data_IF_867192880455
#
_entry.id   IF_867192880455
#
_cell.length_a   1.000
_cell.length_b   1.000
_cell.length_c   1.000
_cell.angle_alpha   90.00
_cell.angle_beta   90.00
_cell.angle_gamma   90.00
#
_symmetry.space_group_name_H-M   'P 1'
#
loop_
_entity.id
_entity.type
_entity.pdbx_description
1 polymer ?
#
# COMPACT_ATOMS: atom_id res chain seq x y z
N UNK A 1 35.42 90.74 1.85
CA UNK A 1 36.58 89.70 1.33
C UNK A 1 36.62 88.47 2.13
N UNK A 2 36.51 87.07 2.09
CA UNK A 2 35.95 86.45 0.36
C UNK A 2 35.40 84.80 1.10
N UNK A 3 34.21 84.58 0.70
CA UNK A 3 34.05 83.33 0.24
C UNK A 3 34.69 82.16 0.55
N UNK A 4 33.51 81.52 1.59
CA UNK A 4 33.58 79.70 1.05
C UNK A 4 34.52 78.50 1.11
N UNK A 5 34.16 77.36 1.19
CA UNK A 5 33.51 76.26 1.05
C UNK A 5 33.23 75.28 1.65
N UNK A 6 31.75 74.82 1.78
CA UNK A 6 31.33 73.83 1.86
C UNK A 6 32.05 71.88 1.88
N UNK A 7 31.71 71.14 2.49
CA UNK A 7 31.17 69.83 2.59
C UNK A 7 30.37 68.66 3.20
N UNK A 8 29.45 68.54 3.60
CA UNK A 8 28.71 67.04 4.49
C UNK A 8 29.44 66.36 4.31
N UNK A 9 29.35 65.26 5.32
CA UNK A 9 29.07 64.23 5.45
C UNK A 9 29.17 63.36 6.60
N UNK A 10 28.03 63.01 7.69
CA UNK A 10 26.62 62.11 7.32
C UNK A 10 27.75 61.18 8.91
N UNK A 11 26.76 60.70 9.98
CA UNK A 11 26.81 60.35 10.78
C UNK A 11 26.28 58.37 10.88
N UNK A 12 26.73 57.54 10.94
CA UNK A 12 26.23 56.34 11.55
C UNK A 12 27.11 55.17 12.69
N UNK A 13 26.75 55.31 13.87
CA UNK A 13 27.31 54.21 14.49
C UNK A 13 26.87 52.63 14.13
N UNK A 14 27.83 51.22 13.94
CA UNK A 14 28.11 51.05 13.87
C UNK A 14 27.64 49.75 15.33
N UNK A 15 26.31 49.28 15.69
CA UNK A 15 26.12 48.65 16.34
C UNK A 15 26.35 47.16 15.64
N UNK A 16 27.27 46.10 15.82
CA UNK A 16 27.30 44.73 15.67
C UNK A 16 26.21 44.24 16.45
N UNK A 17 25.06 44.24 15.58
CA UNK A 17 24.24 42.59 15.94
C UNK A 17 24.53 41.62 15.39
N UNK A 18 24.71 40.61 15.96
CA UNK A 18 24.92 39.28 16.09
C UNK A 18 23.78 38.88 15.79
N UNK A 19 23.79 38.35 13.95
CA UNK A 19 22.51 37.71 13.78
C UNK A 19 22.55 36.76 13.57
N UNK A 20 22.22 36.01 14.57
CA UNK A 20 22.58 34.17 14.85
C UNK A 20 21.38 33.86 13.91
N UNK A 21 21.43 33.63 12.46
CA UNK A 21 20.80 33.26 11.38
C UNK A 21 20.70 31.52 11.63
N UNK A 22 19.06 31.52 11.94
CA UNK A 22 18.52 30.25 12.40
C UNK A 22 18.89 29.72 11.16
N UNK A 23 19.17 28.78 10.24
CA UNK A 23 18.80 28.21 8.88
C UNK A 23 17.67 27.41 9.27
N UNK A 24 16.53 27.68 8.41
CA UNK A 24 15.65 26.74 8.12
C UNK A 24 15.92 25.87 8.26
N UNK A 25 15.85 24.87 9.13
CA UNK A 25 15.54 23.12 9.03
C UNK A 25 15.12 22.83 8.21
N UNK A 26 15.38 21.90 7.02
CA UNK A 26 14.56 21.30 6.11
C UNK A 26 13.63 20.62 6.62
N UNK A 27 12.34 20.57 6.68
CA UNK A 27 11.37 20.32 7.62
C UNK A 27 11.28 19.08 6.85
N UNK A 28 11.73 17.97 7.10
CA UNK A 28 11.75 16.69 7.16
C UNK A 28 10.43 16.42 8.30
N UNK A 29 9.56 15.22 7.57
CA UNK A 29 7.36 15.32 8.47
C UNK A 29 7.45 16.02 9.79
N UNK A 30 6.79 17.10 9.99
CA UNK A 30 6.28 17.58 11.39
C UNK A 30 6.03 16.92 12.44
N UNK A 31 5.69 15.45 12.42
CA UNK A 31 4.09 14.60 12.98
C UNK A 31 5.12 13.83 14.21
N UNK A 32 4.86 13.51 15.47
CA UNK A 32 5.27 12.74 16.25
C UNK A 32 5.44 11.08 15.71
N UNK A 33 6.18 10.63 15.61
CA UNK A 33 6.72 8.72 15.32
C UNK A 33 5.64 8.57 15.93
N UNK A 34 4.49 7.69 15.57
CA UNK A 34 4.20 6.31 16.39
C UNK A 34 5.13 5.07 15.98
N UNK A 35 5.23 4.52 14.53
CA UNK A 35 5.88 3.97 14.32
C UNK A 35 6.99 3.75 12.77
N UNK A 36 7.95 2.88 12.44
CA UNK A 36 8.77 2.71 11.53
C UNK A 36 8.71 1.14 11.01
N UNK A 37 8.25 0.23 9.81
CA UNK A 37 8.56 -0.79 9.77
C UNK A 37 8.99 -0.92 8.49
N UNK A 38 11.02 -1.21 8.98
CA UNK A 38 11.96 -1.23 7.70
C UNK A 38 11.84 -2.93 7.01
N UNK A 39 12.20 -2.54 5.88
CA UNK A 39 11.67 -3.57 4.50
C UNK A 39 13.23 -3.97 4.08
N UNK A 40 13.58 -4.65 3.32
CA UNK A 40 14.47 -5.35 3.14
C UNK A 40 14.68 -4.68 1.56
N UNK A 41 15.77 -4.13 1.22
CA UNK A 41 16.11 -3.84 -0.12
C UNK A 41 16.28 -4.39 -1.15
N UNK A 42 15.57 -4.60 -2.39
CA UNK A 42 15.66 -5.62 -3.61
C UNK A 42 14.94 -6.89 -3.75
N UNK A 43 14.03 -6.62 -2.60
CA UNK A 43 13.28 -7.92 -2.75
C UNK A 43 11.92 -8.00 -3.25
N UNK A 44 11.94 -6.76 -4.55
CA UNK A 44 11.14 -6.47 -5.43
C UNK A 44 10.47 -7.22 -6.81
N UNK A 45 10.32 -9.02 -5.82
CA UNK A 45 10.23 -9.54 -6.96
C UNK A 45 9.36 -10.84 -6.63
N UNK A 46 8.45 -10.64 -5.82
CA UNK A 46 6.78 -11.73 -5.30
C UNK A 46 7.85 -12.76 -4.93
N UNK A 47 7.33 -13.73 -5.62
CA UNK A 47 7.24 -15.36 -5.07
C UNK A 47 8.92 -15.35 -5.26
N UNK A 48 9.57 -14.81 -5.65
CA UNK A 48 11.14 -14.76 -6.43
C UNK A 48 10.87 -15.04 -7.80
N UNK A 49 10.18 -15.13 -8.69
CA UNK A 49 9.29 -15.37 -10.16
C UNK A 49 9.27 -14.26 -10.90
N UNK A 50 8.83 -13.12 -9.51
CA UNK A 50 8.04 -12.26 -10.56
C UNK A 50 9.05 -11.67 -11.76
N UNK A 51 8.48 -10.99 -12.91
CA UNK A 51 9.29 -10.41 -14.11
C UNK A 51 8.62 -9.09 -13.79
N UNK A 52 9.44 -7.73 -14.03
CA UNK A 52 8.50 -6.72 -14.31
C UNK A 52 8.33 -6.63 -15.49
N UNK A 53 7.44 -5.79 -15.99
CA UNK A 53 6.64 -5.79 -17.15
C UNK A 53 8.11 -5.42 -18.52
N UNK A 54 7.81 -5.25 -19.31
CA UNK A 54 9.17 -4.97 -20.57
C UNK A 54 8.98 -3.62 -20.92
N UNK A 55 7.94 -2.79 -20.28
CA UNK A 55 7.78 -0.96 -20.28
C UNK A 55 9.14 -0.38 -19.67
N UNK A 56 9.05 0.86 -19.79
CA UNK A 56 10.27 1.88 -19.88
C UNK A 56 9.80 3.07 -18.43
N UNK A 57 8.44 2.47 -18.01
CA UNK A 57 7.82 3.55 -16.91
C UNK A 57 8.12 2.46 -15.67
N UNK A 58 7.83 1.62 -15.66
CA UNK A 58 8.27 0.05 -14.17
C UNK A 58 9.23 -0.85 -14.40
N UNK A 59 10.18 -0.80 -13.89
CA UNK A 59 11.29 -1.35 -13.22
C UNK A 59 11.63 -1.74 -12.28
N UNK A 60 12.87 -2.75 -12.07
CA UNK A 60 13.10 -3.57 -11.22
C UNK A 60 13.73 -2.14 -9.81
N UNK A 61 13.63 -2.30 -8.69
CA UNK A 61 13.76 -1.10 -7.47
C UNK A 61 12.68 -0.32 -7.51
N UNK A 62 11.42 -0.24 -8.57
CA UNK A 62 10.19 1.27 -8.59
C UNK A 62 9.53 0.58 -7.78
N UNK A 63 9.19 -0.32 -7.35
CA UNK A 63 8.38 -1.28 -6.16
C UNK A 63 8.89 -1.69 -5.12
N UNK A 64 10.18 -1.55 -4.79
CA UNK A 64 11.09 -1.99 -3.59
C UNK A 64 10.81 -0.97 -2.31
N UNK A 65 9.62 -1.04 -1.19
CA UNK A 65 9.62 -0.80 -0.30
C UNK A 65 10.49 -0.79 0.88
N UNK A 66 11.16 -0.22 1.37
CA UNK A 66 12.11 0.57 2.06
C UNK A 66 11.84 0.75 3.53
N UNK A 67 10.40 1.53 3.47
CA UNK A 67 9.97 1.82 4.92
C UNK A 67 8.65 2.09 4.99
N UNK A 68 7.87 1.00 5.85
CA UNK A 68 6.76 1.94 6.20
C UNK A 68 6.18 2.86 7.71
N UNK A 69 6.17 3.94 7.55
CA UNK A 69 5.96 5.25 8.12
C UNK A 69 5.01 5.27 9.06
N UNK A 70 4.19 5.47 10.64
CA UNK A 70 3.38 5.92 10.39
C UNK A 70 3.67 7.60 11.81
N UNK A 71 3.30 8.56 11.44
CA UNK A 71 3.17 10.15 12.14
C UNK A 71 2.34 10.87 12.77
N UNK A 72 2.17 10.33 13.80
CA UNK A 72 0.79 11.78 14.30
C UNK A 72 1.32 13.22 13.84
N UNK A 73 -0.26 13.44 13.30
CA UNK A 73 -0.65 14.63 12.81
C UNK A 73 -1.70 15.44 13.39
N UNK A 74 -2.46 16.53 13.35
CA UNK A 74 -3.33 16.72 13.60
C UNK A 74 -4.44 16.13 13.04
N UNK A 75 -5.44 15.78 13.86
CA UNK A 75 -6.92 14.89 12.96
C UNK A 75 -6.36 13.85 12.81
N UNK A 76 -5.24 13.04 12.98
CA UNK A 76 -4.95 12.21 12.27
C UNK A 76 -3.24 11.37 11.82
N UNK A 77 -3.16 10.43 10.97
CA UNK A 77 -2.22 10.36 11.07
C UNK A 77 -2.11 10.28 9.66
N UNK A 78 -0.31 10.87 9.43
CA UNK A 78 0.39 10.51 7.84
C UNK A 78 1.18 9.26 8.14
N UNK A 79 0.43 8.59 6.84
CA UNK A 79 1.47 7.13 6.55
C UNK A 79 2.65 7.76 5.45
N UNK A 80 3.61 7.30 5.48
CA UNK A 80 4.48 7.42 4.74
C UNK A 80 5.36 5.89 4.08
N UNK A 81 5.22 5.91 2.88
CA UNK A 81 6.46 4.52 1.91
C UNK A 81 7.11 5.28 0.94
N UNK A 82 8.47 4.71 1.52
CA UNK A 82 9.38 4.97 0.97
C UNK A 82 9.76 3.68 0.28
N UNK A 83 10.09 4.01 -1.08
CA UNK A 83 10.37 3.13 -2.05
C UNK A 83 12.16 3.25 -2.60
N UNK A 84 13.04 2.31 -3.10
CA UNK A 84 14.52 2.08 -3.19
C UNK A 84 14.23 2.68 -4.78
N UNK A 85 14.01 3.19 -5.33
CA UNK A 85 13.66 4.30 -6.90
C UNK A 85 12.49 5.79 -6.17
N UNK A 86 13.29 6.56 -6.88
CA UNK A 86 12.66 7.88 -7.17
C UNK A 86 11.01 7.57 -7.51
N UNK A 87 10.02 8.01 -7.32
CA UNK A 87 8.62 7.75 -7.88
C UNK A 87 8.46 8.50 -8.84
N UNK A 88 7.84 7.68 -9.98
CA UNK A 88 8.40 8.43 -11.71
C UNK A 88 6.89 9.29 -11.40
N UNK A 89 6.95 10.74 -11.64
CA UNK A 89 5.68 11.37 -12.11
C UNK A 89 5.27 11.35 -13.30
N UNK A 90 4.33 11.54 -13.77
CA UNK A 90 4.14 11.60 -15.34
C UNK A 90 4.19 12.87 -15.62
N UNK A 91 5.02 13.35 -16.30
CA UNK A 91 5.00 14.45 -17.21
C UNK A 91 4.17 14.92 -18.02
N UNK A 92 3.83 16.05 -17.95
CA UNK A 92 3.21 16.25 -18.92
C UNK A 92 2.57 15.76 -20.68
N UNK A 93 3.31 14.94 -20.60
CA UNK A 93 3.80 15.15 -22.85
C UNK A 93 3.63 13.68 -23.08
N UNK A 94 2.86 12.70 -22.38
CA UNK A 94 2.68 11.23 -22.37
C UNK A 94 1.27 11.65 -22.81
N UNK A 95 0.82 11.91 -24.00
CA UNK A 95 -0.17 11.35 -24.42
C UNK A 95 -0.32 10.13 -24.83
N UNK A 96 -1.25 9.91 -24.65
CA UNK A 96 -1.44 8.09 -25.09
C UNK A 96 -2.05 8.09 -26.54
N UNK A 97 -2.12 6.93 -27.58
CA UNK A 97 -2.33 7.28 -29.05
C UNK A 97 -4.34 7.27 -29.04
N UNK A 98 -4.86 8.03 -28.05
CA UNK A 98 -6.10 8.22 -27.63
C UNK A 98 -6.75 10.11 -27.27
N UNK A 99 -5.41 10.30 -27.21
CA UNK A 99 -5.36 12.43 -26.83
C UNK A 99 -5.51 12.12 -24.96
N UNK A 100 -5.14 10.90 -24.30
CA UNK A 100 -5.68 11.55 -22.97
C UNK A 100 -4.17 11.44 -22.16
N UNK A 101 -4.45 13.07 -21.56
CA UNK A 101 -2.97 13.07 -20.87
C UNK A 101 -2.78 12.34 -19.88
N UNK A 102 -1.55 11.64 -19.76
CA UNK A 102 -0.81 10.77 -18.10
C UNK A 102 -1.42 12.12 -16.67
N UNK A 103 -1.11 13.04 -17.43
CA UNK A 103 -1.17 14.20 -16.35
C UNK A 103 -3.05 14.13 -15.97
N UNK A 104 -3.56 14.19 -16.34
CA UNK A 104 -5.06 13.70 -15.92
C UNK A 104 -5.76 12.53 -15.33
N UNK A 105 -4.48 11.99 -15.20
CA UNK A 105 -4.35 9.78 -14.97
C UNK A 105 -3.85 10.48 -13.29
N UNK A 106 -2.58 10.83 -13.59
CA UNK A 106 -1.65 10.81 -12.35
C UNK A 106 -1.76 11.98 -11.57
N UNK A 107 -3.28 12.43 -11.05
CA UNK A 107 -3.82 13.46 -10.10
C UNK A 107 -2.87 13.61 -8.89
N UNK A 108 -2.46 12.75 -8.17
CA UNK A 108 -1.98 12.50 -6.78
C UNK A 108 -0.16 12.44 -7.29
N UNK A 109 0.69 12.82 -8.66
CA UNK A 109 1.71 12.72 -8.45
C UNK A 109 2.62 11.03 -8.76
N UNK A 110 1.95 10.04 -8.80
CA UNK A 110 2.08 8.80 -8.82
C UNK A 110 0.94 7.95 -9.75
N UNK A 111 1.56 6.52 -10.51
CA UNK A 111 0.75 5.93 -11.41
C UNK A 111 0.98 4.87 -11.84
N UNK A 112 2.15 3.98 -11.48
CA UNK A 112 2.65 2.76 -11.35
C UNK A 112 2.39 1.88 -9.94
N UNK A 113 1.70 2.14 -9.00
CA UNK A 113 1.64 1.19 -7.91
C UNK A 113 0.97 1.57 -6.99
N UNK A 114 0.23 0.50 -6.05
CA UNK A 114 -1.11 0.52 -5.20
C UNK A 114 -0.19 -0.01 -3.99
N UNK A 115 -0.34 0.98 -2.88
CA UNK A 115 -0.23 0.01 -0.95
C UNK A 115 -1.69 -0.41 -0.80
N UNK A 116 -0.98 -1.56 0.01
CA UNK A 116 -2.65 -1.73 0.86
C UNK A 116 -2.17 -2.15 2.39
N UNK A 117 -2.69 -1.55 3.16
CA UNK A 117 -2.64 -1.82 4.46
C UNK A 117 -3.51 -2.33 5.23
N UNK A 118 -3.51 -3.59 5.72
CA UNK A 118 -4.50 -4.22 6.30
C UNK A 118 -3.89 -4.44 7.96
N UNK A 119 -5.24 -3.79 8.72
CA UNK A 119 -5.04 -3.42 10.07
C UNK A 119 -6.06 -4.22 10.90
N UNK A 120 -5.39 -5.21 11.86
CA UNK A 120 -5.85 -5.43 13.11
C UNK A 120 -5.32 -4.51 14.24
N UNK A 121 -6.57 -4.49 14.67
CA UNK A 121 -6.67 -3.08 15.78
C UNK A 121 -6.74 -4.05 17.14
N UNK A 122 -7.32 -4.91 17.18
CA UNK A 122 -8.04 -5.84 18.48
C UNK A 122 -6.91 -7.28 18.77
N UNK A 123 -6.48 -7.83 17.80
CA UNK A 123 -5.88 -8.90 17.83
C UNK A 123 -7.15 -10.20 18.11
N UNK A 124 -8.15 -9.99 17.76
CA UNK A 124 -8.64 -11.43 18.07
C UNK A 124 -8.62 -12.14 16.93
N UNK A 125 -8.55 -13.38 17.34
CA UNK A 125 -8.54 -14.25 15.48
C UNK A 125 -10.02 -14.41 15.27
N UNK A 126 -10.35 -14.05 14.06
CA UNK A 126 -11.42 -13.89 13.10
C UNK A 126 -12.45 -12.97 13.13
N UNK A 127 -12.29 -11.74 14.34
CA UNK A 127 -12.58 -10.53 14.83
C UNK A 127 -13.25 -9.86 13.16
N UNK A 128 -12.18 -9.43 12.33
CA UNK A 128 -12.13 -8.69 11.27
C UNK A 128 -12.20 -9.56 9.88
N UNK A 129 -11.82 -8.95 8.86
CA UNK A 129 -12.02 -9.79 7.44
C UNK A 129 -10.33 -10.68 7.15
N UNK A 130 -10.75 -11.65 6.73
CA UNK A 130 -9.20 -12.59 6.21
C UNK A 130 -8.67 -12.40 5.23
N UNK A 131 -10.14 -11.93 4.24
CA UNK A 131 -9.69 -12.05 2.68
C UNK A 131 -9.35 -10.30 2.75
N UNK A 132 -8.10 -10.97 1.82
CA UNK A 132 -7.39 -9.53 0.78
C UNK A 132 -8.43 -8.85 -0.39
N UNK A 133 -8.28 -7.39 -0.60
CA UNK A 133 -9.03 -6.91 -1.50
C UNK A 133 -9.11 -7.53 -3.17
N UNK A 134 -10.04 -7.78 -3.55
CA UNK A 134 -10.28 -8.28 -5.32
C UNK A 134 -8.75 -8.36 -5.78
N UNK A 135 -8.34 -9.02 -6.24
CA UNK A 135 -7.56 -9.03 -7.11
C UNK A 135 -6.08 -9.80 -6.34
N UNK A 136 -5.59 -9.23 -5.41
CA UNK A 136 -4.69 -9.82 -4.52
C UNK A 136 -4.39 -10.86 -4.18
N UNK A 137 -5.78 -11.88 -4.60
CA UNK A 137 -5.38 -13.22 -4.37
C UNK A 137 -4.49 -13.98 -3.50
N UNK A 138 -4.47 -12.97 -2.19
CA UNK A 138 -3.88 -13.71 -1.04
C UNK A 138 -5.08 -13.70 0.25
N UNK A 139 -4.87 -14.33 1.41
CA UNK A 139 -5.68 -14.26 2.41
C UNK A 139 -4.51 -13.80 3.97
N UNK A 140 -5.30 -13.41 4.65
CA UNK A 140 -4.75 -13.24 6.16
C UNK A 140 -4.83 -13.62 7.09
N UNK A 141 -3.86 -14.77 7.70
CA UNK A 141 -3.68 -15.46 8.60
C UNK A 141 -4.69 -14.81 10.17
N UNK A 142 -5.53 -15.52 10.49
CA UNK A 142 -6.84 -15.60 11.21
C UNK A 142 -6.71 -14.53 12.53
N UNK A 143 -5.38 -15.11 12.73
CA UNK A 143 -4.70 -14.15 14.02
C UNK A 143 -4.08 -12.60 14.02
N UNK A 144 -4.49 -12.27 12.30
CA UNK A 144 -4.24 -11.01 11.82
C UNK A 144 -5.67 -10.66 11.33
N UNK A 145 -7.08 -11.02 11.21
CA UNK A 145 -7.92 -10.89 10.95
C UNK A 145 -8.05 -9.30 10.89
N UNK A 146 -8.55 -8.35 10.23
CA UNK A 146 -8.33 -6.83 10.07
C UNK A 146 -9.76 -6.14 10.04
N UNK A 147 -9.36 -5.27 10.80
CA UNK A 147 -10.79 -4.24 11.31
C UNK A 147 -10.65 -3.13 10.27
N UNK A 148 -9.76 -2.71 9.65
CA UNK A 148 -9.96 -1.26 8.64
C UNK A 148 -8.93 -2.17 7.55
N UNK A 149 -8.52 -1.16 6.18
CA UNK A 149 -7.71 -1.38 5.10
C UNK A 149 -7.76 -0.33 4.34
N UNK A 150 -6.87 0.05 4.19
CA UNK A 150 -6.36 1.42 3.38
C UNK A 150 -5.70 0.83 2.56
N UNK A 151 -6.27 1.47 1.67
CA UNK A 151 -5.46 1.59 0.04
C UNK A 151 -5.64 2.89 -0.67
N UNK A 152 -3.96 2.92 -0.76
CA UNK A 152 -3.54 3.66 -1.78
C UNK A 152 -3.61 3.52 -3.14
N UNK A 153 -4.20 4.38 -4.19
CA UNK A 153 -3.87 4.11 -5.71
C UNK A 153 -3.98 5.26 -5.94
N UNK A 154 -3.82 5.70 -7.56
CA UNK A 154 -3.26 6.62 -8.07
C UNK A 154 -5.41 6.96 -8.50
N UNK A 155 -5.82 6.22 -8.45
CA UNK A 155 -7.10 6.14 -8.69
C UNK A 155 -8.56 6.39 -7.95
N UNK A 156 -8.42 7.11 -6.57
CA UNK A 156 -9.23 6.29 -5.16
C UNK A 156 -10.79 6.28 -5.48
N UNK A 157 -11.15 7.66 -6.61
CA UNK A 157 -12.73 7.63 -6.46
C UNK A 157 -13.17 6.27 -7.14
N UNK A 158 -12.10 6.35 -8.48
CA UNK A 158 -12.62 5.23 -9.36
C UNK A 158 -12.71 3.56 -8.56
N UNK A 159 -11.58 3.35 -7.94
CA UNK A 159 -11.02 2.14 -7.56
C UNK A 159 -12.50 2.18 -6.23
N UNK A 160 -12.54 2.84 -5.47
CA UNK A 160 -14.26 2.55 -4.37
C UNK A 160 -15.29 2.27 -5.21
N UNK A 161 -15.46 3.08 -6.27
CA UNK A 161 -16.40 2.55 -6.90
C UNK A 161 -16.36 1.15 -7.53
N UNK A 162 -15.37 1.04 -7.92
CA UNK A 162 -15.39 -0.75 -8.93
C UNK A 162 -15.53 -1.45 -7.97
N UNK A 163 -14.62 -1.25 -6.92
CA UNK A 163 -15.00 -2.12 -5.72
C UNK A 163 -16.20 -2.53 -4.94
N UNK A 164 -17.41 -1.42 -4.61
CA UNK A 164 -18.41 -1.27 -4.47
C UNK A 164 -19.11 -2.30 -5.73
N UNK A 165 -19.05 -1.64 -6.72
CA UNK A 165 -19.63 -2.88 -8.40
C UNK A 165 -19.48 -4.33 -8.09
N UNK A 166 -18.40 -4.27 -8.02
CA UNK A 166 -17.62 -5.62 -7.90
C UNK A 166 -18.58 -6.50 -6.41
N UNK A 167 -18.43 -6.09 -5.32
CA UNK A 167 -19.38 -6.42 -4.41
C UNK A 167 -20.68 -6.58 -4.86
N UNK A 168 -21.40 -5.99 -5.13
CA UNK A 168 -22.42 -5.69 -5.45
C UNK A 168 -22.77 -7.28 -6.77
N UNK A 169 -22.21 -7.55 -7.80
CA UNK A 169 -21.92 -8.04 -8.45
C UNK A 169 -21.82 -9.51 -7.72
N UNK A 170 -20.95 -9.76 -6.66
CA UNK A 170 -21.18 -10.61 -6.24
C UNK A 170 -21.63 -11.74 -5.17
N UNK A 171 -22.49 -10.58 -4.64
CA UNK A 171 -23.44 -10.38 -3.62
C UNK A 171 -24.64 -11.23 -4.72
N UNK A 172 -24.92 -10.08 -5.83
CA UNK A 172 -26.18 -10.68 -6.57
C UNK A 172 -25.93 -12.40 -7.36
N UNK A 173 -24.79 -12.79 -7.28
CA UNK A 173 -24.46 -13.82 -7.74
C UNK A 173 -24.97 -14.90 -6.69
N UNK A 174 -24.32 -14.83 -5.46
CA UNK A 174 -24.76 -15.75 -4.33
C UNK A 174 -26.37 -15.40 -3.92
N UNK A 175 -26.84 -14.34 -4.52
CA UNK A 175 -28.77 -14.61 -4.42
C UNK A 175 -28.90 -15.20 -5.00
N UNK A 176 -28.49 -15.15 -6.46
CA UNK A 176 -29.03 -16.31 -7.60
C UNK A 176 -28.56 -17.44 -7.79
N UNK A 177 -27.52 -18.00 -6.67
CA UNK A 177 -27.15 -19.20 -6.57
C UNK A 177 -28.22 -19.61 -5.63
N UNK A 178 -28.65 -19.32 -4.83
CA UNK A 178 -29.53 -19.79 -3.67
C UNK A 178 -30.85 -19.64 -3.85
N UNK A 179 -31.66 -20.47 -3.37
CA UNK A 179 -33.17 -20.69 -3.71
C UNK A 179 -34.18 -19.23 -3.56
N UNK A 180 -33.72 -18.44 -4.00
CA UNK A 180 -34.60 -16.66 -3.56
C UNK A 180 -35.61 -17.01 -4.74
N UNK A 181 -36.49 -16.33 -4.70
CA UNK A 181 -37.53 -15.72 -5.83
C UNK A 181 -37.21 -14.29 -6.51
N UNK A 182 -37.23 -14.44 -7.73
CA UNK A 182 -37.02 -12.68 -8.52
C UNK A 182 -37.53 -11.77 -7.61
N UNK A 183 -38.35 -11.35 -6.80
CA UNK A 183 -38.95 -10.31 -6.57
C UNK A 183 -38.32 -10.24 -5.48
N UNK A 184 -37.76 -11.20 -4.60
CA UNK A 184 -36.80 -10.78 -3.20
C UNK A 184 -35.07 -10.44 -3.25
N UNK A 185 -34.41 -11.34 -4.53
CA UNK A 185 -33.56 -11.01 -5.25
C UNK A 185 -33.35 -9.76 -5.76
N UNK A 186 -34.45 -9.07 -6.33
CA UNK A 186 -34.43 -7.56 -6.58
C UNK A 186 -34.47 -6.79 -5.08
N UNK A 187 -35.52 -6.89 -4.42
CA UNK A 187 -35.04 -6.59 -3.06
C UNK A 187 -33.78 -6.41 -2.00
N UNK A 188 -33.64 -7.30 -2.03
CA UNK A 188 -32.00 -7.63 -1.30
C UNK A 188 -31.24 -6.73 -1.94
N UNK A 189 -30.95 -6.84 -2.97
CA UNK A 189 -30.07 -5.81 -4.53
C UNK A 189 -30.17 -5.07 -4.01
N UNK A 190 -31.36 -4.37 -3.53
CA UNK A 190 -31.61 -2.79 -3.43
C UNK A 190 -31.26 -2.45 -2.18
N UNK A 191 -31.96 -3.07 -0.91
CA UNK A 191 -31.48 -2.81 0.36
C UNK A 191 -30.32 -2.91 0.21
N UNK A 192 -29.27 -3.96 0.21
CA UNK A 192 -27.21 -3.61 0.06
C UNK A 192 -27.31 -2.40 -0.87
N UNK A 193 -27.21 -2.10 -2.10
CA UNK A 193 -27.25 -1.00 -2.61
C UNK A 193 -27.02 0.78 -1.68
N UNK A 194 -28.39 0.90 -1.13
CA UNK A 194 -28.15 1.71 0.08
C UNK A 194 -27.07 1.63 1.05
N UNK A 195 -26.56 0.15 1.78
CA UNK A 195 -26.14 0.04 2.82
C UNK A 195 -24.74 -0.08 2.43
N UNK A 196 -24.47 -0.39 1.11
CA UNK A 196 -22.77 -1.03 0.73
C UNK A 196 -22.14 0.17 0.96
N UNK A 197 -22.38 1.79 0.57
CA UNK A 197 -21.26 2.87 0.37
C UNK A 197 -20.94 2.57 1.82
N UNK A 198 -21.70 2.98 3.24
CA UNK A 198 -21.40 3.32 4.36
C UNK A 198 -20.56 1.88 5.13
N UNK A 199 -21.13 0.85 4.59
CA UNK A 199 -20.26 -0.54 5.23
C UNK A 199 -18.78 -0.39 4.89
N UNK A 200 -18.55 0.11 3.30
CA UNK A 200 -17.11 -0.03 2.82
C UNK A 200 -16.57 1.51 3.43
N UNK A 201 -17.15 2.28 3.78
CA UNK A 201 -16.46 3.06 3.56
C UNK A 201 -15.89 2.86 5.73
N UNK A 202 -16.68 2.39 6.50
CA UNK A 202 -16.11 2.00 7.58
C UNK A 202 -15.23 1.22 7.51
N UNK A 203 -15.13 0.62 6.67
CA UNK A 203 -14.06 -0.63 6.82
C UNK A 203 -12.73 -0.18 5.65
N UNK A 204 -12.81 0.67 5.14
CA UNK A 204 -11.90 0.79 3.96
C UNK A 204 -11.91 2.31 3.59
N UNK A 205 -10.38 2.71 3.62
CA UNK A 205 -10.11 4.03 3.54
C UNK A 205 -9.39 4.52 2.40
N UNK A 206 -10.32 4.98 1.30
CA UNK A 206 -9.44 5.66 0.35
C UNK A 206 -8.45 7.30 -0.38
N UNK A 207 -7.27 7.06 0.25
CA UNK A 207 -6.65 8.18 0.71
C UNK A 207 -6.72 9.06 -0.60
N UNK A 208 -7.09 10.34 -0.34
CA UNK A 208 -7.25 11.59 -1.40
C UNK A 208 -6.31 12.99 -0.88
N UNK A 209 -5.69 12.96 0.50
CA UNK A 209 -4.72 13.75 0.95
C UNK A 209 -3.31 12.93 0.56
N UNK A 210 -2.84 13.24 -0.61
CA UNK A 210 -1.69 12.50 -1.06
C UNK A 210 -0.42 13.26 -1.83
N UNK A 211 0.91 13.25 -1.14
CA UNK A 211 2.24 13.74 -1.83
C UNK A 211 3.59 12.91 -1.78
N UNK A 212 3.38 13.15 -3.23
CA UNK A 212 4.52 12.03 -3.58
C UNK A 212 6.30 12.95 -3.46
N UNK A 213 7.30 13.20 -3.06
CA UNK A 213 8.43 13.50 -3.02
C UNK A 213 9.50 12.63 -3.41
N UNK A 214 10.81 12.75 -4.38
CA UNK A 214 11.52 12.02 -4.54
C UNK A 214 11.05 10.18 -4.34
N UNK A 215 11.82 9.78 -3.93
CA UNK A 215 11.35 8.38 -3.77
C UNK A 215 10.37 7.91 -2.38
N UNK A 216 9.60 8.92 -1.90
CA UNK A 216 8.58 8.79 -1.05
C UNK A 216 7.02 9.14 -1.56
N UNK A 217 6.61 8.49 -0.85
CA UNK A 217 5.04 9.11 -0.80
C UNK A 217 3.96 8.87 0.70
N UNK A 218 3.47 10.19 0.85
CA UNK A 218 3.00 9.90 2.10
C UNK A 218 0.98 10.74 1.55
N UNK A 219 0.62 9.95 2.65
CA UNK A 219 -0.87 10.06 2.89
C UNK A 219 -1.49 10.10 3.80
N UNK A 220 -2.54 11.17 4.23
CA UNK A 220 -3.05 11.21 5.19
C UNK A 220 -4.86 10.27 5.33
N UNK A 221 -5.07 9.77 6.87
CA UNK A 221 -5.94 8.71 7.08
C UNK A 221 -6.02 9.54 8.85
N UNK A 222 -7.78 10.13 8.44
CA UNK A 222 -8.17 10.77 9.57
C UNK A 222 -8.44 9.67 11.04
N UNK A 223 -8.47 9.91 12.27
CA UNK A 223 -8.46 9.54 13.28
C UNK A 223 -10.31 8.83 13.60
N UNK A 224 -11.12 9.75 12.85
CA UNK A 224 -12.40 8.93 12.82
C UNK A 224 -12.74 7.44 11.96
N UNK A 225 -11.32 7.41 11.08
CA UNK A 225 -11.87 6.05 10.36
C UNK A 225 -11.64 4.79 11.19
N UNK A 226 -10.21 5.40 11.82
CA UNK A 226 -9.97 3.83 13.11
C UNK A 226 -10.95 4.34 14.25
N UNK A 227 -11.51 4.99 14.60
CA UNK A 227 -12.04 5.73 15.57
C UNK A 227 -11.38 5.50 16.87
N UNK A 228 -10.52 5.63 16.63
CA UNK A 228 -9.08 6.45 17.90
C UNK A 228 -7.79 6.53 16.99
N UNK A 229 -6.85 7.10 17.81
CA UNK A 229 -5.44 7.18 17.16
C UNK A 229 -5.17 5.80 16.44
N UNK A 230 -4.39 6.17 15.63
CA UNK A 230 -3.26 4.64 15.21
C UNK A 230 -2.23 4.51 16.85
N UNK A 231 -1.80 3.39 16.41
CA UNK A 231 -1.25 2.61 17.87
C UNK A 231 -0.05 1.69 16.92
N UNK A 232 1.36 1.67 17.64
CA UNK A 232 2.24 0.51 17.29
C UNK A 232 2.35 -0.86 17.99
N UNK A 233 0.57 -0.56 18.60
CA UNK A 233 0.48 -2.24 19.16
C UNK A 233 -0.20 -3.03 18.17
N UNK A 234 -0.60 -2.27 16.71
CA UNK A 234 -1.78 -3.05 16.22
C UNK A 234 -0.57 -4.05 15.12
N UNK A 235 -1.25 -4.71 14.39
CA UNK A 235 -1.08 -5.81 13.72
C UNK A 235 -0.62 -5.13 11.97
N UNK A 236 -0.04 -4.80 10.79
CA UNK A 236 -0.24 -4.20 9.78
C UNK A 236 0.35 -5.36 9.04
N UNK A 237 -0.52 -5.74 7.96
CA UNK A 237 -0.54 -6.62 6.54
C UNK A 237 0.04 -4.45 5.43
N UNK A 238 1.32 -4.70 5.12
CA UNK A 238 1.49 -4.03 4.21
C UNK A 238 2.47 -4.70 2.89
N UNK A 239 1.20 -4.08 1.90
CA UNK A 239 1.40 -4.87 0.66
C UNK A 239 1.60 -3.73 -0.59
N UNK A 240 3.06 -4.21 -1.64
CA UNK A 240 2.67 -3.31 -2.58
C UNK A 240 2.76 -3.93 -3.84
N UNK A 241 1.49 -3.75 -4.60
CA UNK A 241 1.62 -4.27 -6.04
C UNK A 241 1.90 -3.10 -7.33
N UNK A 242 1.82 -3.38 -8.62
CA UNK A 242 1.85 -2.86 -9.63
C UNK A 242 0.50 -2.15 -9.53
N UNK A 243 0.29 -0.84 -10.26
CA UNK A 243 -1.53 -0.08 -11.06
C UNK A 243 -1.50 -0.38 -12.50
N UNK A 244 -2.30 -1.17 -12.71
CA UNK A 244 -2.90 -0.65 -14.15
C UNK A 244 -4.09 0.43 -14.25
N UNK A 245 -3.78 1.75 -14.88
CA UNK A 245 -3.88 2.79 -15.51
C UNK A 245 -4.92 2.32 -16.64
N UNK A 246 -4.24 1.83 -17.75
CA UNK A 246 -4.69 1.45 -18.72
C UNK A 246 -5.61 0.82 -19.02
N UNK A 247 -5.94 0.08 -18.58
CA UNK A 247 -7.42 -0.69 -18.19
C UNK A 247 -8.50 -0.58 -18.03
N UNK A 248 -8.69 1.10 -17.30
CA UNK A 248 -9.62 1.93 -16.67
C UNK A 248 -10.04 3.29 -17.79
N UNK A 249 -9.73 2.61 -18.72
CA UNK A 249 -9.94 3.81 -20.35
C UNK A 249 -10.53 2.57 -21.28
N UNK A 250 -10.76 1.61 -21.02
CA UNK A 250 -11.79 0.41 -22.14
C UNK A 250 -12.96 0.81 -22.63
N UNK A 251 -12.86 1.39 -23.87
CA UNK A 251 -14.31 1.86 -24.21
C UNK A 251 -15.21 0.62 -24.56
N UNK A 252 -14.13 -0.75 -24.58
CA UNK A 252 -15.15 -1.82 -24.43
C UNK A 252 -16.25 -2.16 -23.30
N UNK A 253 -15.38 -1.27 -22.41
CA UNK A 253 -17.01 -0.98 -20.99
C UNK A 253 -18.08 0.04 -21.60
N UNK A 254 -18.35 0.37 -22.37
CA UNK A 254 -19.28 0.93 -23.02
C UNK A 254 -19.87 0.46 -24.03
N UNK A 255 -19.34 -0.32 -24.50
CA UNK A 255 -19.93 -1.63 -25.46
C UNK A 255 -20.78 -2.91 -25.45
N UNK A 256 -20.27 -2.70 -23.48
CA UNK A 256 -20.79 -4.26 -22.92
C UNK A 256 -20.14 -5.93 -23.09
N UNK A 257 -18.49 -5.64 -23.71
CA UNK A 257 -18.08 -6.53 -24.53
C UNK A 257 -16.73 -6.98 -23.40
N UNK A 258 -16.57 -6.08 -22.02
CA UNK A 258 -15.42 -6.55 -21.67
C UNK A 258 -16.60 -7.24 -19.81
N UNK A 259 -16.43 -8.79 -19.72
CA UNK A 259 -16.90 -9.11 -18.44
C UNK A 259 -15.73 -10.04 -17.83
N UNK A 260 -14.61 -9.56 -17.73
CA UNK A 260 -13.52 -10.53 -17.50
C UNK A 260 -12.62 -10.07 -16.51
N UNK A 261 -12.81 -8.32 -16.76
CA UNK A 261 -11.41 -7.51 -16.78
C UNK A 261 -11.65 -6.55 -16.10
N UNK A 262 -12.24 -5.99 -15.09
CA UNK A 262 -12.88 -5.48 -14.53
C UNK A 262 -12.27 -5.88 -12.86
N UNK A 263 -12.21 -6.88 -12.21
CA UNK A 263 -11.98 -7.81 -11.31
C UNK A 263 -11.23 -7.53 -10.40
N UNK A 264 -10.01 -7.34 -10.66
CA UNK A 264 -8.61 -6.23 -9.95
C UNK A 264 -8.09 -5.29 -9.30
N UNK A 265 -9.70 -4.49 -8.99
CA UNK A 265 -9.45 -3.31 -8.25
C UNK A 265 -7.74 -2.52 -8.77
N UNK A 266 -7.79 -2.34 -10.31
CA UNK A 266 -6.80 -1.28 -10.59
C UNK A 266 -5.24 -2.51 -10.12
N UNK A 267 -4.95 -3.18 -9.83
CA UNK A 267 -3.88 -3.95 -9.73
C UNK A 267 -3.31 -4.85 -11.60
N UNK A 268 -2.01 -4.24 -11.54
CA UNK A 268 -1.19 -5.13 -12.74
C UNK A 268 -1.08 -6.42 -12.69
N UNK A 269 -2.22 -7.18 -13.18
CA UNK A 269 -1.96 -8.32 -13.34
C UNK A 269 -0.64 -9.02 -13.52
N UNK A 270 -0.51 -10.92 -13.67
CA UNK A 270 0.59 -11.39 -13.52
C UNK A 270 -0.10 -12.39 -14.59
N UNK A 271 1.07 -12.89 -15.41
CA UNK A 271 1.06 -14.19 -16.15
C UNK A 271 2.11 -14.53 -16.77
N UNK A 272 1.92 -16.40 -17.40
CA UNK A 272 3.52 -16.90 -17.71
C UNK A 272 4.01 -15.98 -18.88
N UNK A 273 5.37 -15.77 -18.52
CA UNK A 273 6.14 -15.72 -20.05
C UNK A 273 6.42 -14.12 -19.71
N UNK A 274 6.87 -13.21 -20.69
CA UNK A 274 7.46 -11.37 -20.09
C UNK A 274 6.31 -10.73 -21.28
N UNK A 275 5.96 -9.67 -20.66
CA UNK A 275 4.73 -8.83 -20.98
C UNK A 275 5.18 -7.38 -20.43
N UNK A 276 4.68 -6.85 -21.74
CA UNK A 276 4.31 -4.98 -21.47
C UNK A 276 3.37 -4.51 -20.87
N UNK A 277 2.37 -4.97 -20.36
CA UNK A 277 1.00 -4.64 -20.03
C UNK A 277 0.60 -5.16 -18.72
N UNK A 278 1.64 -6.20 -18.06
CA UNK A 278 1.33 -7.20 -17.00
C UNK A 278 2.40 -7.45 -16.60
N UNK A 279 2.99 -7.84 -15.16
CA UNK A 279 3.56 -8.78 -14.64
C UNK A 279 4.29 -10.36 -15.35
N UNK A 280 5.37 -10.63 -15.43
CA UNK A 280 5.70 -11.50 -16.00
C UNK A 280 5.78 -12.96 -14.98
N UNK A 281 6.56 -14.40 -14.73
CA UNK A 281 6.75 -14.58 -14.19
C UNK A 281 5.76 -15.83 -13.54
N UNK A 282 4.50 -15.80 -14.40
CA UNK A 282 3.31 -16.52 -13.46
C UNK A 282 3.47 -18.11 -13.93
N UNK A 283 2.98 -19.08 -13.31
CA UNK A 283 3.27 -20.22 -13.31
C UNK A 283 1.77 -20.78 -13.81
N UNK A 284 2.07 -21.58 -14.94
CA UNK A 284 1.32 -22.12 -15.75
C UNK A 284 0.32 -22.95 -15.24
N UNK A 285 1.03 -23.36 -13.80
CA UNK A 285 -0.65 -24.52 -13.48
C UNK A 285 -1.08 -24.07 -11.89
N UNK A 286 -0.79 -22.84 -11.90
CA UNK A 286 -0.91 -21.85 -10.63
C UNK A 286 -1.48 -20.62 -10.61
N UNK A 287 -1.90 -20.41 -12.60
CA UNK A 287 -1.90 -19.46 -12.52
C UNK A 287 -3.10 -18.04 -11.52
N UNK A 288 -3.86 -18.76 -11.45
CA UNK A 288 -5.75 -18.99 -10.64
C UNK A 288 -5.04 -18.12 -9.10
N UNK A 289 -4.35 -18.75 -8.38
CA UNK A 289 -3.90 -18.20 -7.38
C UNK A 289 -2.32 -17.47 -6.86
N UNK A 290 -2.14 -17.43 -7.84
CA UNK A 290 -0.26 -16.45 -7.84
C UNK A 290 -0.83 -15.06 -7.98
N UNK A 291 -0.34 -14.44 -5.87
CA UNK A 291 -0.81 -13.03 -6.18
C UNK A 291 -0.08 -12.13 -7.29
N UNK A 292 -0.56 -11.37 -7.93
CA UNK A 292 0.25 -10.09 -8.43
C UNK A 292 1.04 -9.05 -7.58
N UNK A 293 1.30 -9.59 -6.03
CA UNK A 293 2.13 -8.98 -5.34
C UNK A 293 3.62 -8.48 -5.66
N UNK A 294 4.21 -7.68 -5.66
CA UNK A 294 5.66 -7.40 -5.45
C UNK A 294 6.63 -7.80 -4.62
N UNK A 295 5.98 -6.88 -3.35
CA UNK A 295 6.92 -6.60 -2.20
C UNK A 295 5.66 -6.57 -1.49
N UNK A 296 6.28 -7.25 0.09
CA UNK A 296 5.12 -7.52 1.31
C UNK A 296 6.24 -7.18 2.16
N UNK A 297 5.52 -6.51 3.44
CA UNK A 297 6.29 -6.81 4.45
C UNK A 297 6.13 -8.16 5.23
N UNK A 298 7.45 -8.38 5.78
CA UNK A 298 7.30 -9.90 6.65
C UNK A 298 7.73 -9.89 8.08
N UNK A 299 7.42 -10.33 9.07
CA UNK A 299 7.63 -10.42 10.32
C UNK A 299 8.92 -11.35 10.19
N UNK A 300 9.92 -10.51 11.60
CA UNK A 300 11.23 -11.31 11.60
C UNK A 300 11.27 -12.39 11.60
N UNK A 301 12.30 -13.04 10.64
CA UNK A 301 12.69 -14.46 10.61
C UNK A 301 11.83 -14.66 9.26
N UNK A 302 10.83 -14.29 8.87
CA UNK A 302 10.34 -14.54 7.64
C UNK A 302 10.91 -14.44 6.42
N UNK A 303 10.63 -14.71 4.92
CA UNK A 303 11.34 -14.57 3.89
C UNK A 303 10.20 -14.01 2.85
N UNK A 304 9.81 -13.00 2.44
CA UNK A 304 8.26 -13.23 1.30
C UNK A 304 8.48 -14.00 0.30
N UNK A 305 9.65 -14.36 -0.30
CA UNK A 305 9.39 -15.03 -1.48
C UNK A 305 8.96 -16.26 -0.32
N UNK A 306 9.00 -16.74 0.35
CA UNK A 306 8.72 -18.16 0.85
C UNK A 306 6.96 -18.11 1.35
N UNK A 307 6.57 -16.65 2.02
CA UNK A 307 5.48 -16.47 2.00
C UNK A 307 4.35 -16.45 0.53
N UNK A 308 4.89 -15.47 -0.31
CA UNK A 308 4.45 -15.54 -1.93
C UNK A 308 4.37 -16.90 -2.61
N UNK A 309 5.34 -18.04 -2.42
CA UNK A 309 5.62 -19.17 -3.22
C UNK A 309 5.04 -20.16 -2.62
N UNK A 310 3.92 -20.09 -1.04
CA UNK A 310 3.47 -21.12 -0.35
C UNK A 310 1.96 -20.83 -0.31
N UNK A 311 1.35 -21.08 -1.95
CA UNK A 311 0.33 -21.41 -2.34
C UNK A 311 0.06 -22.37 -3.31
N UNK A 312 -1.27 -23.20 -3.10
CA UNK A 312 -1.74 -24.18 -4.41
C UNK A 312 -3.19 -23.64 -5.21
N UNK A 313 -2.88 -23.66 -6.44
CA UNK A 313 -4.12 -23.08 -7.25
C UNK A 313 -5.02 -24.97 -6.96
N UNK A 314 -4.37 -26.23 -7.07
CA UNK A 314 -5.02 -27.69 -7.34
C UNK A 314 -5.81 -27.71 -5.86
N UNK A 315 -5.31 -27.64 -5.28
CA UNK A 315 -5.12 -27.50 -3.79
C UNK A 315 -6.23 -26.33 -3.02
N UNK A 316 -6.45 -25.68 -4.22
CA UNK A 316 -7.34 -24.19 -3.72
C UNK A 316 -6.85 -23.67 -2.44
N UNK A 317 -5.68 -23.36 -1.85
CA UNK A 317 -4.77 -22.88 -0.98
C UNK A 317 -4.12 -21.43 -1.51
N UNK A 318 -4.84 -20.46 -1.00
CA UNK A 318 -3.76 -18.94 -1.42
C UNK A 318 -2.90 -19.15 -0.33
N UNK A 319 -1.94 -18.05 -0.54
CA UNK A 319 -0.87 -17.70 -0.02
C UNK A 319 -1.55 -17.13 1.16
N UNK A 320 -0.69 -17.00 2.65
CA UNK A 320 -1.24 -16.61 3.89
C UNK A 320 -0.33 -15.21 3.97
N UNK A 321 -1.11 -14.30 4.11
CA UNK A 321 -0.51 -13.29 4.62
C UNK A 321 -0.10 -12.74 6.10
N UNK A 322 0.94 -12.16 7.10
CA UNK A 322 1.39 -12.17 8.62
C UNK A 322 1.50 -10.84 8.52
N UNK A 323 0.45 -10.07 9.76
CA UNK A 323 1.18 -9.06 10.13
C UNK A 323 2.23 -8.67 10.99
N UNK A 324 2.73 -7.34 10.92
CA UNK A 324 4.00 -7.15 11.77
C UNK A 324 2.68 -5.97 12.72
N UNK A 325 3.59 -6.33 14.02
CA UNK A 325 3.39 -5.71 14.91
C UNK A 325 4.68 -4.63 15.79
N UNK A 326 4.34 -3.39 14.97
CA UNK A 326 5.52 -2.74 15.31
C UNK A 326 6.25 -2.10 16.56
N UNK A 327 5.31 -2.62 17.98
CA UNK A 327 6.16 -2.21 19.18
C UNK A 327 6.36 -4.07 20.06
N UNK A 328 6.66 -4.70 18.78
CA UNK A 328 6.57 -5.95 19.83
C UNK A 328 8.45 -6.14 19.50
N UNK A 329 8.67 -6.32 20.19
CA UNK A 329 10.42 -6.06 20.96
C UNK A 329 10.46 -7.46 20.21
N UNK A 330 11.61 -8.11 19.84
CA UNK A 330 12.44 -9.41 19.49
C UNK A 330 12.09 -9.80 20.64
N UNK A 331 11.63 -11.21 21.42
CA UNK A 331 11.63 -12.28 22.31
C UNK A 331 13.07 -12.44 21.88
N UNK A 332 14.08 -12.12 22.73
CA UNK A 332 15.53 -12.94 22.70
C UNK A 332 15.51 -14.05 23.72
N UNK A 333 14.96 -15.26 23.16
CA UNK A 333 15.11 -16.32 23.51
C UNK A 333 16.22 -16.48 24.56
N UNK A 334 16.23 -16.57 25.78
CA UNK A 334 16.73 -16.74 26.75
C UNK A 334 17.68 -18.43 26.91
N UNK A 335 18.99 -18.57 25.86
CA UNK A 335 19.26 -19.44 25.70
C UNK A 335 19.25 -20.39 27.13
N UNK A 336 18.46 -21.59 27.31
CA UNK A 336 18.86 -22.09 28.65
C UNK A 336 20.08 -22.94 28.06
N UNK A 337 20.94 -22.17 29.27
CA UNK A 337 22.26 -22.85 29.93
C UNK A 337 22.33 -24.21 30.13
N UNK A 338 22.61 -24.75 29.21
CA UNK A 338 22.88 -26.27 29.35
C UNK A 338 23.84 -26.32 30.71
N UNK A 339 23.31 -26.90 31.89
CA UNK A 339 24.02 -27.16 33.02
C UNK A 339 24.55 -28.25 32.68
N UNK A 340 25.93 -28.20 32.50
CA UNK A 340 27.48 -29.42 32.60
C UNK A 340 26.96 -30.23 33.54
N UNK A 341 26.51 -31.38 33.74
CA UNK A 341 26.35 -32.04 34.86
C UNK A 341 27.49 -32.86 34.68
N UNK A 342 28.42 -33.09 36.39
CA UNK A 342 29.97 -33.04 36.41
C UNK A 342 30.39 -34.12 35.68
N UNK A 343 31.68 -34.15 35.07
CA UNK A 343 31.95 -35.29 34.44
C UNK A 343 32.91 -36.34 35.47
N UNK A 344 31.82 -37.49 35.60
CA UNK A 344 32.48 -38.46 35.93
C UNK A 344 33.77 -39.19 35.62
N UNK A 345 34.96 -38.97 36.46
CA UNK A 345 36.04 -38.99 36.22
C UNK A 345 36.37 -40.62 36.47
N UNK A 346 36.65 -41.04 35.13
CA UNK A 346 37.16 -42.85 35.01
C UNK A 346 38.65 -43.05 35.62
N UNK A 347 38.87 -43.21 36.27
CA UNK A 347 40.13 -43.90 37.18
C UNK A 347 40.10 -44.83 37.89
N UNK A 348 40.67 -46.36 37.37
CA UNK A 348 41.50 -47.22 37.21
C UNK A 348 41.41 -48.05 35.84
#
# INVERSE_FOLDING_TARGET
MDTRISRLLMAAALVSALVLTIAPAAHAGKGELIFKIDDPRGDDHGDGHLLYPTRTELGPGDLDLLAFTARRVEGGTQFEAELANPIRVATREAIDGLGTSLSSVARYGFYTFNIDVYVDMDHVPGSGGISTLPGRKAVIASENAWDRAIVLTPRPHEARTALADMMLKALNKELRAGEYGQEEVEGEARALKQRLPDDLERRIFFPNQIRVRANKVSFFVPDSFFGKPVEATWSYVVVVSGADLIQSLDISAAFGLADTRQDHLMLLPISPGSWKDRFGGGREYDEVLQPPLVDIVVPEGQRQERVLSDFSSRDERPVVLRGVVPAQKPVVQKGTAVEKGPALGVGR
#
